data_IF_892510490864
#
_entry.id   IF_892510490864
#
_cell.length_a   1.000
_cell.length_b   1.000
_cell.length_c   1.000
_cell.angle_alpha   90.00
_cell.angle_beta   90.00
_cell.angle_gamma   90.00
#
_symmetry.space_group_name_H-M   'P 1'
#
loop_
_entity.id
_entity.type
_entity.pdbx_description
1 polymer ?
#
# COMPACT_ATOMS: atom_id res chain seq x y z
N UNK A 1 -2.47 80.22 -7.15
CA UNK A 1 -1.59 79.58 -7.01
C UNK A 1 -3.09 78.73 -6.67
N UNK A 2 -3.37 77.93 -7.59
CA UNK A 2 -3.92 76.86 -7.73
C UNK A 2 -3.51 75.46 -7.71
N UNK A 3 -3.69 74.48 -6.08
CA UNK A 3 -3.09 73.31 -5.87
C UNK A 3 -3.94 72.25 -6.94
N UNK A 4 -2.97 71.49 -7.93
CA UNK A 4 -4.08 70.75 -9.02
C UNK A 4 -3.85 69.18 -8.27
N UNK A 5 -5.06 68.42 -7.64
CA UNK A 5 -5.30 67.39 -7.06
C UNK A 5 -5.01 66.22 -7.80
N UNK A 6 -4.22 65.76 -7.82
CA UNK A 6 -3.82 64.09 -8.95
C UNK A 6 -4.69 63.73 -8.33
N UNK A 7 -5.78 62.47 -8.53
CA UNK A 7 -6.14 61.13 -8.24
C UNK A 7 -5.71 60.55 -9.00
N UNK A 8 -4.60 59.30 -8.12
CA UNK A 8 -4.02 58.63 -8.31
C UNK A 8 -5.12 57.35 -8.80
N UNK A 9 -5.75 57.08 -9.84
CA UNK A 9 -6.56 56.20 -10.08
C UNK A 9 -5.86 55.00 -9.72
N UNK A 10 -5.96 54.02 -8.66
CA UNK A 10 -5.22 52.83 -8.48
C UNK A 10 -6.33 51.78 -9.27
N UNK A 11 -5.93 51.67 -10.40
CA UNK A 11 -6.60 50.67 -11.19
C UNK A 11 -6.07 49.21 -10.43
N UNK A 12 -6.36 48.46 -9.67
CA UNK A 12 -6.18 47.35 -8.89
C UNK A 12 -5.77 46.29 -10.69
N UNK A 13 -4.23 45.47 -10.87
CA UNK A 13 -4.50 44.82 -12.08
C UNK A 13 -6.12 43.82 -11.44
N UNK A 14 -6.55 43.46 -12.80
CA UNK A 14 -7.84 42.18 -12.60
C UNK A 14 -6.74 41.08 -12.50
N UNK A 15 -7.12 40.26 -11.04
CA UNK A 15 -6.71 38.92 -11.12
C UNK A 15 -7.35 38.08 -12.61
N UNK A 16 -6.18 37.38 -13.17
CA UNK A 16 -6.84 36.68 -14.35
C UNK A 16 -7.02 35.83 -13.67
N UNK A 17 -8.60 35.03 -13.58
CA UNK A 17 -8.98 33.97 -13.34
C UNK A 17 -8.80 33.09 -14.47
N UNK A 18 -8.19 31.74 -14.78
CA UNK A 18 -8.15 31.64 -16.16
C UNK A 18 -9.44 30.91 -16.81
N UNK A 19 -9.47 31.88 -17.36
CA UNK A 19 -11.20 31.62 -18.16
C UNK A 19 -11.11 30.18 -19.10
N UNK A 20 -12.03 29.53 -18.16
CA UNK A 20 -12.37 27.74 -18.66
C UNK A 20 -12.78 28.08 -19.62
N UNK A 21 -12.00 27.37 -20.61
CA UNK A 21 -12.72 27.52 -22.47
C UNK A 21 -14.00 26.74 -22.11
N UNK A 22 -15.42 27.57 -22.10
CA UNK A 22 -16.97 26.69 -22.34
C UNK A 22 -16.86 25.84 -23.11
N UNK A 23 -16.31 25.84 -24.15
CA UNK A 23 -16.54 24.76 -25.15
C UNK A 23 -15.70 23.28 -24.46
N UNK A 24 -14.66 23.14 -23.69
CA UNK A 24 -14.05 21.90 -23.10
C UNK A 24 -15.30 22.36 -21.67
N UNK A 25 -16.10 22.52 -20.94
CA UNK A 25 -17.30 22.06 -20.51
C UNK A 25 -18.54 21.62 -20.95
N UNK A 26 -18.69 22.26 -22.32
CA UNK A 26 -20.03 21.63 -22.78
C UNK A 26 -19.30 20.31 -23.52
N UNK A 27 -17.82 19.76 -24.16
CA UNK A 27 -17.59 18.57 -24.20
C UNK A 27 -17.82 17.64 -23.06
N UNK A 28 -17.46 17.97 -22.11
CA UNK A 28 -17.62 17.31 -21.06
C UNK A 28 -18.85 16.63 -20.60
N UNK A 29 -19.36 17.97 -20.91
CA UNK A 29 -21.37 17.24 -20.36
C UNK A 29 -21.53 16.88 -21.39
N UNK A 30 -21.80 16.45 -22.79
CA UNK A 30 -22.38 16.08 -23.64
C UNK A 30 -22.93 14.31 -23.54
N UNK A 31 -23.88 14.49 -23.41
CA UNK A 31 -24.47 12.75 -23.36
C UNK A 31 -23.97 12.12 -24.07
N UNK A 32 -23.49 12.43 -25.27
CA UNK A 32 -23.33 11.47 -26.49
C UNK A 32 -21.69 11.38 -26.41
N UNK A 33 -20.51 11.78 -25.71
CA UNK A 33 -19.52 12.08 -25.34
C UNK A 33 -19.17 10.50 -25.40
N UNK A 34 -18.41 10.04 -26.66
CA UNK A 34 -17.76 8.86 -26.79
C UNK A 34 -16.13 8.77 -25.93
N UNK A 35 -16.35 7.56 -25.86
CA UNK A 35 -14.42 7.17 -24.97
C UNK A 35 -13.81 7.34 -25.98
N UNK A 36 -13.78 7.49 -27.19
CA UNK A 36 -12.24 8.09 -27.69
C UNK A 36 -12.05 9.51 -27.39
N UNK A 37 -12.91 9.96 -27.61
CA UNK A 37 -13.03 11.27 -27.28
C UNK A 37 -12.81 12.07 -25.87
N UNK A 38 -13.43 11.32 -24.90
CA UNK A 38 -13.36 11.68 -23.43
C UNK A 38 -11.75 10.99 -22.93
N UNK A 39 -11.27 10.01 -23.86
CA UNK A 39 -9.86 10.11 -23.36
C UNK A 39 -8.79 10.50 -23.95
N UNK A 40 -9.12 10.66 -25.18
CA UNK A 40 -8.54 12.11 -25.97
C UNK A 40 -8.01 13.46 -25.20
N UNK A 41 -9.24 14.22 -24.53
CA UNK A 41 -9.63 15.34 -23.62
C UNK A 41 -8.52 14.76 -22.37
N UNK A 42 -8.65 13.93 -21.52
CA UNK A 42 -8.24 13.25 -20.16
C UNK A 42 -6.62 13.50 -20.66
N UNK A 43 -5.93 13.01 -21.95
CA UNK A 43 -4.57 13.02 -22.38
C UNK A 43 -3.99 14.43 -22.21
N UNK A 44 -4.67 15.57 -22.27
CA UNK A 44 -4.43 16.82 -21.65
C UNK A 44 -3.93 17.03 -20.20
N UNK A 45 -2.63 17.59 -20.42
CA UNK A 45 -2.45 17.67 -18.53
C UNK A 45 -2.28 19.06 -18.20
N UNK A 46 -3.61 19.92 -18.75
CA UNK A 46 -3.76 21.24 -19.08
C UNK A 46 -5.20 21.50 -18.11
N UNK A 47 -5.86 20.29 -18.35
CA UNK A 47 -6.94 20.79 -18.24
C UNK A 47 -7.93 20.99 -16.97
N UNK A 48 -8.52 21.77 -16.48
CA UNK A 48 -9.06 23.10 -15.63
C UNK A 48 -10.11 21.77 -14.57
N UNK A 49 -9.44 21.80 -13.15
CA UNK A 49 -10.55 21.42 -12.73
C UNK A 49 -11.67 20.72 -12.70
N UNK A 50 -12.50 22.41 -12.89
CA UNK A 50 -13.65 21.78 -13.34
C UNK A 50 -14.32 21.00 -14.75
N UNK A 51 -13.65 21.14 -15.42
CA UNK A 51 -13.74 19.88 -16.76
C UNK A 51 -13.57 18.60 -16.31
N UNK A 52 -12.80 18.50 -15.35
CA UNK A 52 -12.82 16.73 -14.83
C UNK A 52 -13.96 16.77 -14.05
N UNK A 53 -14.90 17.12 -12.90
CA UNK A 53 -15.67 17.18 -11.95
C UNK A 53 -16.46 17.32 -13.67
N UNK A 54 -16.74 18.05 -14.50
CA UNK A 54 -18.02 17.75 -15.26
C UNK A 54 -18.05 16.16 -15.67
N UNK A 55 -16.95 15.97 -15.93
CA UNK A 55 -16.69 14.39 -16.54
C UNK A 55 -17.12 13.46 -15.70
N UNK A 56 -16.92 13.49 -14.18
CA UNK A 56 -16.82 12.96 -13.20
C UNK A 56 -18.69 12.86 -13.29
N UNK A 57 -19.80 13.82 -13.40
CA UNK A 57 -20.81 13.32 -13.25
C UNK A 57 -21.56 12.93 -15.05
N UNK A 58 -20.23 12.68 -16.32
CA UNK A 58 -21.25 12.18 -17.00
C UNK A 58 -21.42 11.21 -17.14
N UNK A 59 -22.84 10.14 -16.57
CA UNK A 59 -23.07 8.70 -16.95
C UNK A 59 -22.20 8.00 -17.72
N UNK A 60 -22.53 8.49 -18.87
CA UNK A 60 -22.22 7.81 -20.36
C UNK A 60 -20.61 7.87 -20.60
N UNK A 61 -20.01 8.46 -20.21
CA UNK A 61 -18.40 8.56 -19.87
C UNK A 61 -17.67 7.19 -19.12
N UNK A 62 -19.06 7.86 -18.07
CA UNK A 62 -18.35 6.84 -16.83
C UNK A 62 -18.88 5.21 -16.92
N UNK A 63 -19.33 5.00 -18.22
CA UNK A 63 -19.72 3.49 -18.17
C UNK A 63 -18.46 3.14 -18.86
N UNK A 64 -17.29 3.71 -19.14
CA UNK A 64 -16.06 2.96 -19.67
C UNK A 64 -15.11 3.04 -18.51
N UNK A 65 -14.49 1.45 -18.57
CA UNK A 65 -13.58 1.25 -17.76
C UNK A 65 -12.48 1.93 -17.94
N UNK A 66 -11.33 2.63 -18.82
CA UNK A 66 -10.93 3.66 -19.28
C UNK A 66 -10.84 4.73 -18.93
N UNK A 67 -12.21 5.46 -19.44
CA UNK A 67 -12.49 6.56 -19.16
C UNK A 67 -12.20 6.72 -17.29
N UNK A 68 -12.97 5.85 -16.54
CA UNK A 68 -12.87 5.77 -15.47
C UNK A 68 -11.66 6.22 -14.37
N UNK A 69 -10.37 5.01 -15.03
CA UNK A 69 -9.08 4.89 -14.49
C UNK A 69 -8.24 6.20 -15.26
N UNK A 70 -8.53 6.43 -16.52
CA UNK A 70 -7.89 7.81 -16.88
C UNK A 70 -8.52 9.07 -16.19
N UNK A 71 -9.89 9.23 -15.89
CA UNK A 71 -9.96 10.24 -14.83
C UNK A 71 -9.73 10.18 -13.20
N UNK A 72 -9.56 9.11 -12.92
CA UNK A 72 -8.84 9.17 -11.44
C UNK A 72 -7.39 9.29 -11.45
N UNK A 73 -6.53 8.83 -12.77
CA UNK A 73 -5.23 9.23 -12.79
C UNK A 73 -4.89 10.25 -13.31
N UNK A 74 -5.79 10.85 -13.96
CA UNK A 74 -4.97 12.27 -13.89
C UNK A 74 -4.45 13.55 -12.60
N UNK A 75 -3.24 14.52 -12.84
CA UNK A 75 -3.10 14.91 -12.60
C UNK A 75 -3.75 16.31 -11.69
N UNK A 76 -4.80 16.55 -12.08
CA UNK A 76 -5.39 17.91 -11.81
C UNK A 76 -7.32 17.53 -11.12
N UNK A 77 -7.10 16.29 -11.92
CA UNK A 77 -8.42 15.37 -11.03
C UNK A 77 -8.90 15.31 -9.10
N UNK A 78 -9.37 16.26 -8.74
CA UNK A 78 -9.69 16.55 -7.34
C UNK A 78 -9.72 15.32 -6.91
N UNK A 79 -9.40 15.25 -5.65
CA UNK A 79 -9.23 14.52 -4.40
C UNK A 79 -10.81 14.02 -4.55
N UNK A 80 -11.74 14.40 -3.97
CA UNK A 80 -12.94 14.12 -3.59
C UNK A 80 -13.63 13.61 -5.39
N UNK A 81 -13.25 13.01 -6.20
CA UNK A 81 -13.33 13.05 -7.38
C UNK A 81 -12.64 11.60 -7.31
N UNK A 82 -11.50 11.52 -7.32
CA UNK A 82 -10.50 10.04 -7.66
C UNK A 82 -10.92 9.29 -6.80
N UNK A 83 -10.50 9.38 -5.46
CA UNK A 83 -10.91 8.78 -4.18
C UNK A 83 -12.59 7.54 -4.64
N UNK A 84 -13.72 8.38 -4.66
CA UNK A 84 -14.85 8.02 -4.99
C UNK A 84 -14.92 6.74 -5.76
N UNK A 85 -14.47 7.36 -6.94
CA UNK A 85 -14.27 6.50 -8.35
C UNK A 85 -12.99 5.34 -7.88
N UNK A 86 -11.61 5.63 -7.83
CA UNK A 86 -11.35 4.40 -7.01
C UNK A 86 -11.67 3.17 -6.30
N UNK A 87 -12.63 3.53 -5.26
CA UNK A 87 -12.97 2.53 -4.41
C UNK A 87 -14.00 1.84 -5.30
N UNK A 88 -14.37 1.89 -6.92
CA UNK A 88 -14.99 0.68 -7.24
C UNK A 88 -14.07 0.22 -8.96
N UNK A 89 -12.71 0.11 -8.64
CA UNK A 89 -11.50 -0.38 -9.83
C UNK A 89 -11.29 -1.79 -8.78
N UNK A 90 -10.99 -3.10 -9.97
CA UNK A 90 -10.59 -3.84 -9.77
C UNK A 90 -9.46 -3.97 -8.56
N UNK A 91 -8.68 -4.86 -8.81
CA UNK A 91 -7.39 -4.96 -7.52
C UNK A 91 -6.51 -4.21 -8.42
N UNK A 92 -6.32 -5.22 -9.83
CA UNK A 92 -5.13 -4.07 -10.50
C UNK A 92 -5.03 -3.15 -10.92
N UNK A 93 -6.42 -2.42 -11.56
CA UNK A 93 -6.22 -0.89 -11.60
C UNK A 93 -6.47 0.12 -10.48
N UNK A 94 -6.22 -0.10 -8.85
CA UNK A 94 -6.06 0.21 -8.11
C UNK A 94 -4.30 0.66 -8.11
N UNK A 95 -3.82 -0.81 -8.80
CA UNK A 95 -2.27 -0.71 -8.46
C UNK A 95 -1.64 -0.15 -9.54
N UNK A 96 -2.50 0.07 -10.86
CA UNK A 96 -2.11 0.84 -11.75
C UNK A 96 -1.82 2.58 -11.65
N UNK A 97 -3.25 2.50 -10.79
CA UNK A 97 -3.71 4.34 -10.66
C UNK A 97 -2.45 4.66 -9.59
N UNK A 98 -2.12 3.31 -7.82
CA UNK A 98 -0.84 3.89 -7.20
C UNK A 98 0.09 4.24 -7.57
N UNK A 99 0.91 3.40 -9.02
CA UNK A 99 1.93 3.31 -9.94
C UNK A 99 2.27 4.44 -10.60
N UNK A 100 1.05 5.17 -11.20
CA UNK A 100 1.22 6.23 -11.93
C UNK A 100 2.01 7.07 -11.66
N UNK A 101 3.00 7.81 -12.21
CA UNK A 101 3.80 9.20 -12.00
C UNK A 101 2.80 10.29 -12.13
N UNK A 102 1.97 10.04 -12.66
CA UNK A 102 0.85 11.49 -12.92
C UNK A 102 -0.36 11.72 -11.67
N UNK A 103 -0.08 10.60 -10.59
CA UNK A 103 -1.48 10.60 -9.65
C UNK A 103 -0.59 11.59 -8.59
N UNK A 104 -1.66 12.87 -7.88
CA UNK A 104 -1.23 13.29 -6.67
C UNK A 104 -0.39 12.28 -5.84
N UNK A 105 0.35 12.41 -4.72
CA UNK A 105 0.59 11.83 -3.76
C UNK A 105 -0.10 11.75 -3.03
N UNK A 106 -1.19 12.39 -2.29
CA UNK A 106 -2.17 12.44 -1.48
C UNK A 106 -3.24 11.02 -2.00
N UNK A 107 -3.84 11.42 -3.66
CA UNK A 107 -4.60 10.36 -4.10
C UNK A 107 -4.00 8.67 -4.05
N UNK A 108 -2.08 8.78 -4.35
CA UNK A 108 -1.64 7.64 -3.80
C UNK A 108 -1.57 6.70 -3.15
N UNK A 109 -1.69 7.47 -2.03
CA UNK A 109 -1.85 7.16 -0.94
C UNK A 109 -3.42 6.72 -0.58
N UNK A 110 -4.59 7.35 -0.89
CA UNK A 110 -5.79 6.84 -0.52
C UNK A 110 -5.79 5.62 -1.41
N UNK A 111 -5.40 5.43 -2.40
CA UNK A 111 -5.75 4.55 -3.68
C UNK A 111 -4.76 3.06 -2.60
N UNK A 112 -4.01 3.32 -2.15
CA UNK A 112 -2.89 2.52 -1.45
C UNK A 112 -3.91 1.49 0.00
N UNK A 113 -4.32 2.81 0.56
CA UNK A 113 -5.48 2.55 1.95
C UNK A 113 -6.53 1.67 0.93
N UNK A 114 -7.05 2.07 0.19
CA UNK A 114 -7.78 1.06 -0.36
C UNK A 114 -7.93 -0.40 -0.73
N UNK A 115 -6.54 -0.05 -1.54
CA UNK A 115 -5.64 -1.85 -1.61
C UNK A 115 -5.49 -2.62 -0.67
N UNK A 116 -4.81 -1.99 0.53
CA UNK A 116 -4.37 -2.32 1.30
C UNK A 116 -5.97 -2.94 2.27
N UNK A 117 -7.22 -2.21 2.52
CA UNK A 117 -8.26 -2.98 2.81
C UNK A 117 -8.49 -4.05 2.31
N UNK A 118 -8.53 -4.02 1.06
CA UNK A 118 -9.02 -5.57 0.01
C UNK A 118 -7.71 -6.41 0.53
N UNK A 119 -6.81 -6.24 0.80
CA UNK A 119 -5.92 -7.70 0.97
C UNK A 119 -6.56 -9.10 1.43
N UNK A 120 -7.27 -8.59 2.46
CA UNK A 120 -8.01 -10.26 2.94
C UNK A 120 -8.76 -10.34 1.91
N UNK A 121 -9.65 -9.84 0.92
CA UNK A 121 -10.41 -10.63 -0.02
C UNK A 121 -9.81 -11.10 -1.53
N UNK A 122 -8.57 -10.60 -1.26
CA UNK A 122 -7.97 -10.91 -3.12
C UNK A 122 -7.60 -12.55 -2.92
N UNK A 123 -7.11 -13.03 -4.00
CA UNK A 123 -6.83 -14.61 -3.78
C UNK A 123 -4.92 -14.46 -3.64
N UNK A 124 -4.56 -15.13 -3.31
CA UNK A 124 -3.11 -15.77 -3.29
C UNK A 124 -2.32 -15.37 -4.29
N UNK A 125 -2.89 -16.10 -5.47
CA UNK A 125 -2.26 -14.87 -6.90
C UNK A 125 -2.05 -13.56 -7.16
N UNK A 126 -3.18 -12.76 -6.88
CA UNK A 126 -3.05 -11.60 -6.72
C UNK A 126 -2.64 -10.70 -5.47
N UNK A 127 -2.41 -11.47 -4.57
CA UNK A 127 -1.51 -11.41 -3.29
C UNK A 127 -0.01 -11.04 -3.54
N UNK A 128 0.47 -11.94 -4.50
CA UNK A 128 1.90 -12.59 -4.57
C UNK A 128 2.40 -11.56 -5.96
N UNK A 129 1.59 -10.98 -6.82
CA UNK A 129 1.51 -10.45 -8.01
C UNK A 129 1.61 -8.86 -7.18
N UNK A 130 0.89 -8.38 -6.17
CA UNK A 130 0.59 -7.38 -5.37
C UNK A 130 2.24 -6.83 -4.50
N UNK A 131 2.46 -8.14 -4.26
CA UNK A 131 3.63 -8.03 -3.47
C UNK A 131 4.96 -7.60 -4.11
N UNK A 132 5.40 -8.40 -5.35
CA UNK A 132 6.48 -7.93 -6.28
C UNK A 132 5.86 -6.56 -7.31
N UNK A 133 5.06 -6.32 -7.23
CA UNK A 133 4.96 -5.14 -7.71
C UNK A 133 3.99 -3.79 -7.66
N UNK A 134 3.25 -4.10 -6.59
CA UNK A 134 2.50 -2.92 -5.93
C UNK A 134 3.55 -2.01 -5.36
N UNK A 135 2.98 -1.17 -4.75
CA UNK A 135 3.74 0.19 -4.02
C UNK A 135 4.23 -0.42 -2.86
N UNK A 136 5.19 0.42 -2.15
CA UNK A 136 6.02 -0.11 -1.29
C UNK A 136 4.98 -0.20 0.25
N UNK A 137 4.09 0.17 0.48
CA UNK A 137 3.41 0.25 1.29
C UNK A 137 2.43 -0.91 0.85
N UNK A 138 1.67 -0.79 0.00
CA UNK A 138 0.84 -2.36 -0.23
C UNK A 138 2.08 -3.88 0.32
N UNK A 139 3.23 -3.44 -0.10
CA UNK A 139 3.94 -4.65 -0.38
C UNK A 139 4.44 -4.37 1.62
N UNK A 140 4.54 -3.48 2.04
CA UNK A 140 4.68 -3.63 3.57
C UNK A 140 3.74 -4.28 4.43
N UNK A 141 2.23 -3.65 4.01
CA UNK A 141 1.11 -4.38 4.29
C UNK A 141 1.07 -6.21 4.05
N UNK A 142 1.72 -6.36 3.24
CA UNK A 142 1.42 -7.93 3.23
C UNK A 142 2.23 -8.68 3.64
N UNK A 143 4.26 -8.19 4.18
CA UNK A 143 4.43 -8.94 5.46
C UNK A 143 4.07 -8.78 6.68
N UNK A 144 2.81 -8.06 7.29
CA UNK A 144 2.26 -7.87 8.33
C UNK A 144 1.18 -8.85 8.37
N UNK A 145 0.47 -9.03 7.08
CA UNK A 145 -0.88 -10.17 6.82
C UNK A 145 -0.66 -11.51 6.92
N UNK A 146 0.14 -11.88 8.07
CA UNK A 146 0.05 -13.36 8.55
C UNK A 146 -1.08 -14.26 9.34
N UNK A 147 -1.70 -12.95 10.09
CA UNK A 147 -3.22 -13.64 10.69
C UNK A 147 -3.93 -13.46 10.20
N UNK A 148 -4.49 -12.45 8.60
CA UNK A 148 -5.42 -12.98 8.11
C UNK A 148 -6.01 -14.93 7.53
N UNK A 149 -4.26 -15.42 7.41
CA UNK A 149 -4.63 -17.03 6.98
C UNK A 149 -5.19 -17.88 8.09
N UNK A 150 -4.78 -17.50 9.83
CA UNK A 150 -4.47 -18.17 10.83
C UNK A 150 -6.46 -18.00 11.18
N UNK A 151 -6.57 -17.11 11.44
CA UNK A 151 -8.30 -16.48 11.46
C UNK A 151 -8.92 -16.96 10.55
N UNK A 152 -9.08 -17.14 9.06
CA UNK A 152 -10.04 -18.17 7.96
C UNK A 152 -9.89 -19.72 8.17
N UNK A 153 -8.63 -19.91 8.71
CA UNK A 153 -8.61 -21.64 9.04
C UNK A 153 -9.31 -21.75 10.02
N UNK A 154 -9.25 -21.03 11.09
CA UNK A 154 -9.66 -21.29 12.36
C UNK A 154 -11.52 -20.81 12.26
N UNK A 155 -11.93 -20.21 11.37
CA UNK A 155 -13.20 -19.46 10.81
C UNK A 155 -14.04 -20.91 9.81
N UNK A 156 -13.04 -21.23 9.07
CA UNK A 156 -13.55 -22.42 8.48
C UNK A 156 -14.05 -23.79 9.42
N UNK A 157 -12.84 -24.51 9.85
CA UNK A 157 -13.26 -25.02 10.79
C UNK A 157 -14.19 -25.07 12.24
N UNK A 158 -14.92 -23.96 12.04
CA UNK A 158 -15.48 -23.56 13.29
C UNK A 158 -17.04 -23.87 12.25
N UNK A 159 -17.42 -23.33 11.10
CA UNK A 159 -18.40 -23.54 9.76
C UNK A 159 -18.71 -25.23 9.59
N UNK A 160 -17.35 -25.82 9.31
CA UNK A 160 -17.08 -26.71 8.59
C UNK A 160 -18.20 -28.23 10.20
N UNK A 161 -17.53 -27.42 11.19
CA UNK A 161 -18.13 -28.41 12.37
C UNK A 161 -19.46 -28.42 12.47
N UNK A 162 -20.33 -27.21 11.75
CA UNK A 162 -21.66 -27.53 12.00
C UNK A 162 -22.67 -27.66 10.99
N UNK A 163 -22.10 -28.20 10.08
CA UNK A 163 -22.16 -29.15 8.78
C UNK A 163 -22.76 -30.47 9.21
N UNK A 164 -23.73 -30.82 9.41
CA UNK A 164 -24.63 -31.95 9.76
C UNK A 164 -24.05 -33.00 8.48
N UNK A 165 -23.79 -34.45 8.20
CA UNK A 165 -23.96 -34.98 7.17
C UNK A 165 -25.41 -35.04 6.04
N UNK A 166 -25.57 -35.03 5.12
CA UNK A 166 -25.63 -35.30 3.60
C UNK A 166 -25.34 -36.00 2.94
N UNK A 167 -24.92 -36.95 2.53
CA UNK A 167 -24.62 -38.03 1.70
C UNK A 167 -25.30 -37.53 0.58
N UNK A 168 -24.61 -36.69 -0.50
CA UNK A 168 -24.66 -36.75 -1.92
C UNK A 168 -24.12 -38.07 -2.60
N UNK A 169 -24.75 -38.85 -3.04
CA UNK A 169 -24.01 -39.81 -3.94
C UNK A 169 -23.68 -39.05 -5.35
N UNK A 170 -22.51 -38.53 -5.58
CA UNK A 170 -21.82 -38.17 -6.44
C UNK A 170 -20.32 -37.85 -6.48
N UNK A 171 -19.15 -38.30 -6.57
CA UNK A 171 -17.71 -37.99 -5.63
C UNK A 171 -17.14 -37.38 -6.55
N UNK A 172 -17.55 -35.88 -6.52
CA UNK A 172 -16.42 -35.13 -7.19
C UNK A 172 -16.48 -33.68 -5.62
N UNK A 173 -14.97 -34.26 -5.29
CA UNK A 173 -14.58 -33.71 -4.09
C UNK A 173 -13.99 -32.16 -4.74
N UNK A 174 -14.61 -31.05 -4.80
CA UNK A 174 -14.00 -29.33 -4.99
C UNK A 174 -14.19 -28.94 -3.84
N UNK A 175 -13.08 -29.26 -3.25
CA UNK A 175 -12.68 -28.56 -1.78
C UNK A 175 -11.92 -29.25 -0.86
N UNK A 176 -10.74 -29.55 -1.31
CA UNK A 176 -9.28 -29.68 -1.22
C UNK A 176 -9.00 -28.97 0.29
N UNK A 177 -9.01 -29.57 1.12
CA UNK A 177 -8.27 -29.24 2.57
C UNK A 177 -7.20 -28.51 2.14
N UNK A 178 -7.26 -27.29 2.24
CA UNK A 178 -5.83 -26.66 2.36
C UNK A 178 -4.98 -27.38 3.54
N UNK A 179 -3.72 -27.98 3.79
CA UNK A 179 -2.75 -28.30 4.40
C UNK A 179 -2.61 -27.37 5.12
N UNK A 180 -2.52 -27.32 5.85
CA UNK A 180 -2.21 -25.61 7.28
C UNK A 180 -0.27 -25.94 6.78
N UNK A 181 0.71 -26.80 6.28
CA UNK A 181 1.67 -26.50 5.76
C UNK A 181 1.96 -25.68 4.37
N UNK A 182 0.74 -25.76 3.28
CA UNK A 182 0.50 -25.74 2.08
C UNK A 182 0.33 -24.15 2.52
N UNK A 183 -0.60 -23.75 3.27
CA UNK A 183 -1.33 -22.04 3.93
C UNK A 183 -0.08 -21.29 3.97
N UNK A 184 1.11 -22.34 5.15
CA UNK A 184 1.78 -21.37 5.79
C UNK A 184 3.17 -21.37 4.37
N UNK A 185 3.69 -22.05 3.84
CA UNK A 185 4.19 -22.19 2.50
C UNK A 185 3.48 -20.76 1.38
N UNK A 186 2.38 -20.74 1.18
CA UNK A 186 1.63 -19.84 0.18
C UNK A 186 2.50 -18.31 1.04
N UNK A 187 2.12 -18.30 2.25
CA UNK A 187 2.35 -17.04 3.10
C UNK A 187 3.80 -16.97 2.93
N UNK A 188 4.57 -17.72 3.16
CA UNK A 188 6.00 -17.51 2.96
C UNK A 188 6.43 -16.89 1.51
N UNK A 189 5.77 -17.70 0.14
CA UNK A 189 5.98 -17.11 -0.89
C UNK A 189 5.80 -15.38 -0.97
N UNK A 190 4.35 -15.30 -0.55
CA UNK A 190 3.89 -14.11 -0.39
C UNK A 190 5.10 -12.78 0.48
N UNK A 191 5.41 -13.46 1.87
CA UNK A 191 6.17 -12.41 1.79
C UNK A 191 7.74 -12.39 1.51
N UNK A 192 8.27 -13.49 0.98
CA UNK A 192 9.45 -13.55 0.19
C UNK A 192 9.46 -12.59 -0.47
N UNK A 193 8.33 -12.37 -1.84
CA UNK A 193 8.42 -11.73 -3.03
C UNK A 193 8.04 -10.45 -2.49
N UNK A 194 7.21 -9.77 -1.32
CA UNK A 194 7.14 -8.61 -0.47
C UNK A 194 8.49 -7.90 -0.19
N UNK A 195 9.32 -8.85 0.04
CA UNK A 195 10.97 -8.78 0.57
C UNK A 195 11.65 -8.16 -0.83
N UNK A 196 11.61 -8.78 -1.83
CA UNK A 196 11.95 -8.44 -2.86
C UNK A 196 11.61 -7.35 -4.12
N UNK A 197 10.57 -6.55 -3.72
CA UNK A 197 9.74 -5.56 -3.90
C UNK A 197 10.93 -4.79 -4.49
N UNK A 198 11.03 -3.85 -5.25
CA UNK A 198 11.77 -3.04 -5.85
C UNK A 198 11.54 -1.76 -4.94
N UNK A 199 10.10 -1.04 -4.38
CA UNK A 199 9.43 -0.17 -4.14
C UNK A 199 9.52 -0.56 -2.41
N UNK A 200 9.84 -1.44 -1.48
CA UNK A 200 9.85 -1.56 -0.65
C UNK A 200 11.29 -0.64 -0.29
N UNK A 201 10.76 0.07 1.20
CA UNK A 201 12.06 0.72 1.44
C UNK A 201 12.47 0.27 3.34
N UNK A 202 13.86 0.75 3.26
CA UNK A 202 14.19 0.29 4.90
C UNK A 202 13.10 1.40 5.91
N UNK A 203 13.09 2.06 5.77
CA UNK A 203 12.04 2.82 7.00
C UNK A 203 10.17 1.80 7.15
N UNK A 204 10.18 0.79 5.91
CA UNK A 204 9.04 0.42 5.34
C UNK A 204 9.21 -1.08 6.22
N UNK A 205 10.50 -1.78 6.23
CA UNK A 205 10.88 -2.95 6.70
C UNK A 205 10.92 -2.86 8.16
N UNK A 206 11.67 -1.86 8.56
CA UNK A 206 11.80 -1.24 9.94
C UNK A 206 10.51 -1.49 10.82
N UNK A 207 9.86 -0.07 10.27
CA UNK A 207 8.16 -0.09 10.81
C UNK A 207 7.04 -1.25 10.90
N UNK A 208 7.80 -2.78 9.79
CA UNK A 208 6.97 -3.99 10.14
C UNK A 208 7.62 -4.57 10.43
N UNK A 209 8.80 -4.70 10.87
CA UNK A 209 9.50 -5.64 11.99
C UNK A 209 9.35 -5.42 13.26
N UNK A 210 9.07 -3.95 13.64
CA UNK A 210 8.67 -3.04 14.77
C UNK A 210 7.56 -3.23 15.54
N UNK A 211 6.44 -3.57 14.80
CA UNK A 211 5.36 -3.46 14.68
C UNK A 211 4.80 -4.46 16.15
N UNK A 212 3.85 -4.52 17.22
CA UNK A 212 3.48 -5.55 18.08
C UNK A 212 3.41 -7.09 16.99
N UNK A 213 2.72 -6.88 16.46
CA UNK A 213 1.94 -7.62 15.33
C UNK A 213 2.95 -8.49 14.46
N UNK A 214 3.99 -8.18 14.87
CA UNK A 214 5.29 -8.39 13.76
C UNK A 214 5.36 -10.35 14.12
N UNK A 215 5.27 -10.82 13.47
CA UNK A 215 5.49 -12.37 13.00
C UNK A 215 6.87 -13.47 13.56
N UNK A 216 7.37 -14.14 14.20
CA UNK A 216 8.37 -14.82 14.09
C UNK A 216 8.92 -15.25 12.80
N UNK A 217 7.92 -15.63 11.89
CA UNK A 217 8.06 -15.77 10.76
C UNK A 217 8.99 -14.50 9.98
N UNK A 218 8.28 -13.20 10.06
CA UNK A 218 8.71 -12.04 9.40
C UNK A 218 10.13 -11.39 9.99
N UNK A 219 10.41 -11.63 11.55
CA UNK A 219 11.54 -11.53 11.85
C UNK A 219 12.88 -12.78 11.40
N UNK A 220 12.39 -13.26 11.40
CA UNK A 220 13.41 -14.77 10.39
C UNK A 220 13.61 -14.61 8.90
N UNK A 221 12.49 -14.27 8.45
CA UNK A 221 12.68 -13.76 7.04
C UNK A 221 13.64 -12.13 6.57
N UNK A 222 13.05 -11.73 7.22
CA UNK A 222 14.15 -10.40 7.20
C UNK A 222 15.85 -10.88 7.67
N UNK A 223 15.59 -11.05 8.89
CA UNK A 223 17.35 -11.25 9.34
C UNK A 223 18.07 -12.16 8.30
N UNK A 224 17.25 -12.90 7.63
CA UNK A 224 18.31 -14.15 6.69
C UNK A 224 18.11 -13.10 5.34
N UNK A 225 17.89 -11.82 4.77
CA UNK A 225 17.08 -11.95 3.47
C UNK A 225 18.52 -10.86 3.12
N UNK A 226 19.06 -11.38 2.49
CA UNK A 226 20.33 -10.77 1.61
C UNK A 226 20.55 -9.30 1.35
N UNK A 227 19.49 -8.93 1.00
CA UNK A 227 19.10 -6.90 0.60
C UNK A 227 18.68 -6.34 1.92
N UNK A 228 18.41 -6.88 3.17
CA UNK A 228 17.95 -5.78 4.60
C UNK A 228 19.00 -6.44 5.31
N UNK A 229 18.98 -7.98 5.95
CA UNK A 229 20.13 -8.54 6.94
C UNK A 229 21.26 -7.31 6.63
N UNK A 230 21.88 -6.49 5.89
CA UNK A 230 23.37 -6.47 6.13
C UNK A 230 22.93 -4.81 6.73
N UNK A 231 21.74 -4.22 6.78
CA UNK A 231 21.65 -2.92 6.75
C UNK A 231 21.51 -2.57 7.93
N UNK A 232 22.29 -1.59 8.88
CA UNK A 232 22.51 -1.06 9.99
C UNK A 232 21.32 -0.80 11.03
N UNK A 233 20.68 0.02 10.61
CA UNK A 233 19.05 0.20 11.06
C UNK A 233 18.50 -0.73 11.07
N UNK A 234 18.08 -1.94 9.85
CA UNK A 234 17.18 -2.68 10.01
C UNK A 234 17.54 -3.93 10.72
N UNK A 235 19.20 -4.14 11.02
CA UNK A 235 19.97 -5.12 12.86
C UNK A 235 19.39 -4.72 13.81
N UNK A 236 19.76 -3.28 13.94
CA UNK A 236 19.43 -2.41 15.71
C UNK A 236 17.58 -2.47 15.63
N UNK A 237 16.89 -2.36 14.26
CA UNK A 237 15.23 -2.17 14.53
C UNK A 237 15.17 -4.30 15.32
N UNK A 238 15.45 -5.43 14.54
CA UNK A 238 15.48 -7.04 14.42
C UNK A 238 16.19 -7.01 16.03
N UNK A 239 16.89 -6.37 16.84
CA UNK A 239 17.49 -6.52 17.83
C UNK A 239 16.55 -5.88 19.17
N UNK A 240 15.60 -5.22 18.65
CA UNK A 240 14.18 -4.63 19.79
C UNK A 240 13.21 -5.35 19.41
N UNK A 241 12.82 -6.41 18.76
CA UNK A 241 12.14 -7.50 18.41
C UNK A 241 11.86 -8.34 19.44
N UNK A 242 10.67 -9.25 19.36
CA UNK A 242 10.67 -10.64 20.85
C UNK A 242 11.11 -11.88 19.76
N UNK A 243 11.68 -12.44 18.51
CA UNK A 243 11.34 -13.31 17.89
C UNK A 243 13.11 -13.87 17.04
N UNK A 244 13.97 -12.43 17.68
CA UNK A 244 15.38 -13.23 16.66
C UNK A 244 15.80 -13.56 17.40
N UNK A 245 16.41 -15.22 16.64
CA UNK A 245 17.47 -16.02 17.30
C UNK A 245 18.82 -15.12 17.89
N UNK A 246 18.92 -15.99 18.81
CA UNK A 246 20.46 -15.59 19.11
C UNK A 246 21.37 -15.86 18.73
N UNK A 247 21.90 -16.69 17.75
CA UNK A 247 22.69 -16.73 16.79
C UNK A 247 22.98 -15.40 16.02
N UNK A 248 21.99 -14.56 15.69
CA UNK A 248 21.59 -13.60 15.19
C UNK A 248 21.54 -12.57 15.73
N UNK A 249 21.42 -12.37 16.89
CA UNK A 249 21.26 -11.33 17.66
C UNK A 249 22.99 -11.02 18.23
N UNK A 250 23.57 -12.22 18.65
CA UNK A 250 25.04 -12.25 18.64
C UNK A 250 25.93 -11.64 17.21
N UNK A 251 25.58 -11.92 15.87
CA UNK A 251 26.29 -12.17 14.69
C UNK A 251 25.50 -9.99 14.85
N UNK A 252 24.48 -9.74 15.00
CA UNK A 252 24.41 -8.07 14.41
C UNK A 252 24.76 -7.44 16.00
N UNK A 253 24.96 -7.73 16.96
CA UNK A 253 25.55 -7.54 18.17
C UNK A 253 27.24 -6.71 18.09
N UNK A 254 27.87 -7.55 17.11
CA UNK A 254 29.21 -6.84 17.38
C UNK A 254 29.75 -5.78 16.48
N UNK A 255 28.78 -5.73 15.35
CA UNK A 255 28.48 -4.43 14.86
C UNK A 255 28.40 -3.07 15.37
N UNK A 256 27.41 -2.95 16.39
CA UNK A 256 27.24 -2.15 17.48
C UNK A 256 28.05 -1.65 18.67
N UNK A 257 28.34 -0.52 19.14
CA UNK A 257 29.27 0.17 19.79
C UNK A 257 28.59 -0.63 20.75
N UNK A 258 29.66 -0.74 22.13
CA UNK A 258 29.05 -1.22 23.67
C UNK A 258 27.83 -0.17 23.86
N UNK A 259 27.85 0.62 24.33
CA UNK A 259 26.86 2.10 24.98
C UNK A 259 25.67 2.34 24.05
N UNK A 260 25.54 2.07 22.83
CA UNK A 260 24.02 2.19 21.88
C UNK A 260 23.42 0.97 22.48
N UNK A 261 24.45 -0.31 22.36
CA UNK A 261 24.18 -1.83 22.26
C UNK A 261 23.31 -1.93 23.60
N UNK A 262 23.65 -1.15 24.72
CA UNK A 262 23.02 -1.16 26.23
C UNK A 262 21.79 -0.67 26.28
N UNK A 263 21.89 0.83 25.72
CA UNK A 263 20.54 0.96 25.89
C UNK A 263 19.65 0.75 24.36
N UNK A 264 19.85 0.65 23.30
CA UNK A 264 18.90 -0.68 22.54
C UNK A 264 18.64 -1.93 23.02
N UNK A 265 19.25 -2.74 23.92
CA UNK A 265 19.03 -3.75 24.59
C UNK A 265 17.60 -3.41 25.67
N UNK A 266 18.18 -3.12 26.40
CA UNK A 266 17.39 -1.76 27.82
C UNK A 266 15.90 -1.55 27.25
N UNK A 267 16.31 -1.41 25.79
CA UNK A 267 14.44 -1.18 25.03
C UNK A 267 13.69 -2.49 24.07
N UNK A 268 14.41 -3.54 24.13
CA UNK A 268 14.13 -4.31 23.85
C UNK A 268 13.23 -5.09 23.89
N UNK A 269 12.22 -6.44 23.23
CA UNK A 269 11.67 -6.96 23.44
C UNK A 269 12.11 -8.81 23.44
N UNK A 270 13.72 -8.78 23.40
CA UNK A 270 14.59 -10.07 23.41
C UNK A 270 13.93 -10.14 25.04
N UNK A 271 14.16 -11.87 24.95
CA UNK A 271 14.04 -12.64 26.13
C UNK A 271 14.91 -12.53 27.22
N UNK A 272 14.90 -12.15 28.12
CA UNK A 272 16.00 -12.11 29.07
C UNK A 272 17.26 -12.65 28.81
N UNK A 273 17.25 -13.85 29.27
CA UNK A 273 18.19 -14.80 28.53
C UNK A 273 19.30 -14.43 26.97
N UNK A 274 18.47 -13.95 26.17
CA UNK A 274 19.21 -13.71 25.30
C UNK A 274 19.98 -12.34 25.57
N UNK A 275 19.33 -11.49 26.33
CA UNK A 275 20.10 -9.94 26.49
C UNK A 275 21.07 -10.49 27.24
N UNK A 276 21.29 -11.32 28.16
CA UNK A 276 22.24 -11.45 29.36
C UNK A 276 23.51 -12.00 28.42
N UNK A 277 22.79 -12.77 27.68
CA UNK A 277 24.32 -13.95 26.89
C UNK A 277 24.98 -12.37 26.01
N UNK A 278 24.09 -11.65 25.44
CA UNK A 278 24.66 -10.89 24.51
C UNK A 278 25.47 -9.51 25.39
N UNK A 279 24.99 -9.28 26.56
CA UNK A 279 25.78 -8.31 27.63
C UNK A 279 27.24 -9.10 28.08
N UNK A 280 27.19 -10.28 28.53
CA UNK A 280 28.25 -11.27 28.70
C UNK A 280 29.04 -11.50 27.69
N UNK A 281 28.83 -11.66 26.40
CA UNK A 281 29.92 -11.91 25.10
C UNK A 281 30.70 -10.40 24.86
N UNK A 282 30.15 -9.50 25.06
CA UNK A 282 30.17 -8.19 24.78
C UNK A 282 31.29 -6.84 25.62
N UNK A 283 31.02 -7.38 27.12
CA UNK A 283 31.48 -7.08 27.86
C UNK A 283 32.53 -8.20 29.15
N UNK A 284 32.54 -9.08 28.74
CA UNK A 284 33.88 -10.09 29.09
C UNK A 284 35.11 -10.18 28.54
#
# INVERSE_FOLDING_TARGET
>A
MSEEEILEDETEPPSATPTIPADLLRVAADPALSEDLALTLLKRADLPPEVLEQLAKNAHALKSRKVRIALASHPRTPRHVSVPLARQFYTFDLMKVALSPRVPADVKVAVDDVLISRLKTVTVGERLTLARRASGRVAAALLLDVESLDGKIVADKIIAGKSKEGKSKDGKIIGGKINHAEAVARQTRVMQAALENPRLTEALVINSVLRPAASAALVHAVARHGKWSPRREVRAALLRTAHLSLARALEFSREIPASPLQELLASSRLPAKIKDQLLHERFT
#
